data_IF_857680603840
#
_entry.id   IF_857680603840
#
_cell.length_a   1.000
_cell.length_b   1.000
_cell.length_c   1.000
_cell.angle_alpha   90.00
_cell.angle_beta   90.00
_cell.angle_gamma   90.00
#
_symmetry.space_group_name_H-M   'P 1'
#
loop_
_entity.id
_entity.type
_entity.pdbx_description
1 polymer ?
#
# COMPACT_ATOMS: atom_id res chain seq x y z
N UNK A 1 45.09 -0.34 9.76
CA UNK A 1 45.14 0.49 10.72
C UNK A 1 44.24 -0.29 11.95
N UNK A 2 45.19 -0.96 13.08
CA UNK A 2 45.04 -1.81 14.41
C UNK A 2 46.13 -1.40 15.32
N UNK A 3 46.03 0.23 15.54
CA UNK A 3 47.13 0.62 16.43
C UNK A 3 46.00 1.40 17.39
N UNK A 4 46.34 0.65 18.83
CA UNK A 4 46.44 1.09 20.03
C UNK A 4 45.60 0.08 20.88
N UNK A 5 46.36 -0.82 21.59
CA UNK A 5 45.71 -1.51 22.74
C UNK A 5 44.76 -3.44 22.08
N UNK A 6 44.80 -3.67 20.79
CA UNK A 6 44.36 -4.62 20.06
C UNK A 6 42.96 -5.23 20.38
N UNK A 7 42.08 -4.23 20.37
CA UNK A 7 40.69 -3.53 20.70
C UNK A 7 40.51 -2.97 19.17
N UNK A 8 39.34 -3.47 18.67
CA UNK A 8 38.38 -2.13 17.50
C UNK A 8 38.23 -1.01 18.21
N UNK A 9 38.57 -0.11 17.51
CA UNK A 9 38.30 1.49 17.95
C UNK A 9 36.66 1.89 18.05
N UNK A 10 36.03 2.11 19.15
CA UNK A 10 34.79 2.50 19.38
C UNK A 10 34.69 3.79 19.11
N UNK A 11 33.39 4.07 18.38
CA UNK A 11 32.48 5.72 17.39
C UNK A 11 33.08 6.47 18.10
N UNK A 12 33.32 6.70 19.59
CA UNK A 12 33.70 7.96 20.33
C UNK A 12 35.19 7.94 20.16
N UNK A 13 36.08 7.06 19.95
CA UNK A 13 37.48 7.70 19.48
C UNK A 13 37.76 7.60 18.64
N UNK A 14 37.04 6.86 17.27
CA UNK A 14 36.75 7.78 15.63
C UNK A 14 36.83 8.99 15.70
N UNK A 15 35.53 9.32 16.68
CA UNK A 15 34.51 10.55 16.62
C UNK A 15 36.22 11.71 16.68
N UNK A 16 36.63 11.32 17.61
CA UNK A 16 37.84 12.32 18.19
C UNK A 16 38.87 12.30 17.71
N UNK A 17 39.17 11.49 16.75
CA UNK A 17 40.28 11.38 15.83
C UNK A 17 40.12 12.18 14.99
N UNK A 18 39.18 11.54 14.15
CA UNK A 18 38.68 12.21 12.67
C UNK A 18 37.90 14.38 13.18
N UNK A 19 37.48 14.28 14.01
CA UNK A 19 36.60 15.21 14.83
C UNK A 19 35.71 15.32 13.70
N UNK A 20 34.72 14.33 13.51
CA UNK A 20 33.38 14.28 12.99
C UNK A 20 32.53 14.03 13.74
N UNK A 21 31.26 14.60 14.35
CA UNK A 21 30.05 13.57 15.17
C UNK A 21 29.83 12.72 14.89
N UNK A 22 29.60 11.54 15.81
CA UNK A 22 29.25 10.18 16.01
C UNK A 22 28.24 9.80 14.85
N UNK A 23 27.21 10.38 14.74
CA UNK A 23 26.04 10.43 13.94
C UNK A 23 26.46 10.27 12.69
N UNK A 24 27.10 11.62 12.11
CA UNK A 24 27.84 11.14 10.80
C UNK A 24 28.53 10.02 10.20
N UNK A 25 29.67 9.57 11.47
CA UNK A 25 30.06 8.61 11.62
C UNK A 25 29.58 6.92 11.22
N UNK A 26 28.41 7.38 12.19
CA UNK A 26 26.94 6.28 11.94
C UNK A 26 26.76 5.96 10.48
N UNK A 27 26.14 7.42 10.06
CA UNK A 27 25.28 7.03 8.85
C UNK A 27 26.59 6.81 7.71
N UNK A 28 27.36 7.30 7.36
CA UNK A 28 28.49 6.79 6.53
C UNK A 28 28.70 5.21 7.06
N UNK A 29 28.84 4.91 8.00
CA UNK A 29 28.98 3.78 7.94
C UNK A 29 27.98 2.28 7.78
N UNK A 30 26.79 3.14 8.08
CA UNK A 30 25.29 2.30 7.63
C UNK A 30 25.36 2.20 5.94
N UNK A 31 25.78 3.51 4.99
CA UNK A 31 26.01 3.69 4.12
C UNK A 31 27.07 3.00 2.93
N UNK A 32 27.74 1.81 3.47
CA UNK A 32 28.61 1.49 2.58
C UNK A 32 28.63 -0.19 3.08
N UNK A 33 27.33 -0.57 3.72
CA UNK A 33 26.85 -1.79 3.79
C UNK A 33 26.16 -2.42 2.90
N UNK A 34 26.88 -3.66 2.15
CA UNK A 34 26.49 -4.53 1.11
C UNK A 34 25.17 -4.87 0.90
N UNK A 35 23.87 -4.96 0.07
CA UNK A 35 22.55 -5.17 0.46
C UNK A 35 22.83 -7.06 0.44
N UNK A 36 22.03 -7.84 1.48
CA UNK A 36 21.54 -9.02 1.92
C UNK A 36 20.98 -9.50 0.91
N UNK A 37 21.28 -10.49 0.09
CA UNK A 37 20.12 -11.11 -1.11
C UNK A 37 19.15 -11.78 -0.42
N UNK A 38 17.66 -11.57 -1.21
CA UNK A 38 16.82 -12.32 -0.89
C UNK A 38 16.66 -13.32 -1.10
N UNK A 39 17.50 -14.43 -1.31
CA UNK A 39 18.04 -15.81 -1.79
C UNK A 39 19.09 -16.55 -0.28
N UNK A 40 19.27 -14.99 -0.24
CA UNK A 40 20.21 -15.98 1.04
C UNK A 40 19.08 -16.99 2.35
N UNK A 41 19.55 -18.05 2.70
CA UNK A 41 18.99 -19.02 3.89
C UNK A 41 19.14 -18.49 5.19
N UNK A 42 18.26 -18.18 5.80
CA UNK A 42 18.15 -17.79 7.09
C UNK A 42 18.40 -19.10 8.10
N UNK A 43 17.40 -19.93 8.06
CA UNK A 43 17.08 -21.51 9.13
C UNK A 43 17.27 -22.63 7.73
N UNK A 44 18.09 -23.57 7.93
CA UNK A 44 18.41 -24.91 7.47
C UNK A 44 19.10 -25.93 8.42
N UNK A 45 17.56 -26.66 8.65
CA UNK A 45 17.26 -27.74 9.68
C UNK A 45 16.50 -28.70 9.24
N UNK A 46 17.26 -29.88 9.08
CA UNK A 46 16.21 -30.87 8.37
C UNK A 46 15.07 -30.88 7.34
N UNK A 47 14.98 -29.69 6.75
CA UNK A 47 13.71 -29.29 5.49
C UNK A 47 14.36 -28.31 4.73
N UNK A 48 13.18 -27.73 4.24
CA UNK A 48 13.36 -27.40 2.58
C UNK A 48 13.79 -25.74 3.57
N UNK A 49 15.27 -25.08 3.25
CA UNK A 49 15.70 -23.89 3.71
C UNK A 49 14.62 -22.38 3.44
N UNK A 50 14.95 -21.76 4.95
CA UNK A 50 13.86 -20.83 5.10
C UNK A 50 14.71 -19.65 4.36
N UNK A 51 14.68 -18.27 3.15
CA UNK A 51 15.49 -17.57 2.94
C UNK A 51 14.94 -16.55 3.02
N UNK A 52 15.44 -15.61 2.92
CA UNK A 52 15.17 -13.68 3.58
C UNK A 52 14.10 -13.37 3.19
N UNK A 53 13.84 -13.71 1.52
CA UNK A 53 12.40 -13.49 0.96
C UNK A 53 11.24 -13.79 1.60
N UNK A 54 11.48 -14.75 2.48
CA UNK A 54 10.20 -15.37 3.35
C UNK A 54 9.59 -14.63 3.96
N UNK A 55 10.38 -14.18 4.66
CA UNK A 55 10.40 -13.22 5.98
C UNK A 55 9.78 -11.63 5.74
N UNK A 56 10.22 -11.26 4.82
CA UNK A 56 9.48 -9.74 4.07
C UNK A 56 8.24 -10.10 3.54
N UNK A 57 7.48 -9.96 4.35
CA UNK A 57 6.24 -9.55 3.80
C UNK A 57 5.80 -8.78 2.67
N UNK A 58 5.23 -8.63 1.87
CA UNK A 58 5.06 -7.74 0.62
C UNK A 58 3.77 -7.03 1.30
N UNK A 59 4.65 -5.96 1.64
CA UNK A 59 2.92 -4.96 2.72
C UNK A 59 1.90 -4.39 1.04
N UNK A 60 2.77 -4.99 0.23
CA UNK A 60 1.26 -4.64 -0.87
C UNK A 60 0.65 -5.48 -1.22
N UNK A 61 -0.34 -5.40 0.16
CA UNK A 61 -1.74 -6.84 0.15
C UNK A 61 -2.49 -6.99 -1.32
N UNK A 62 -1.49 -7.41 -2.32
CA UNK A 62 -1.98 -7.81 -3.33
C UNK A 62 -3.68 -8.58 -3.84
N UNK A 63 -4.07 -9.38 -2.05
CA UNK A 63 -4.95 -9.85 -1.61
C UNK A 63 -6.27 -9.48 -1.09
N UNK A 64 -5.75 -8.54 -0.51
CA UNK A 64 -6.77 -7.69 -0.11
C UNK A 64 -7.08 -6.72 -1.57
N UNK A 65 -6.35 -6.16 -2.07
CA UNK A 65 -7.14 -5.76 -3.39
C UNK A 65 -7.92 -5.97 -4.09
N UNK A 66 -7.55 -7.22 -3.98
CA UNK A 66 -8.32 -8.29 -5.22
C UNK A 66 -10.01 -8.46 -4.42
N UNK A 67 -10.10 -8.94 -3.40
CA UNK A 67 -11.07 -9.35 -2.08
C UNK A 67 -11.72 -8.14 -2.47
N UNK A 68 -11.52 -6.67 -2.33
CA UNK A 68 -12.38 -5.68 -2.41
C UNK A 68 -12.34 -4.78 -3.31
N UNK A 69 -12.08 -5.62 -4.68
CA UNK A 69 -12.64 -5.18 -6.05
C UNK A 69 -13.51 -6.07 -6.55
N UNK A 70 -13.80 -7.81 -5.96
CA UNK A 70 -14.15 -8.65 -6.17
C UNK A 70 -16.14 -8.25 -5.54
N UNK A 71 -16.09 -7.70 -4.20
CA UNK A 71 -16.81 -7.15 -3.59
C UNK A 71 -17.33 -5.81 -4.05
N UNK A 72 -16.75 -5.31 -4.54
CA UNK A 72 -17.19 -3.64 -5.13
C UNK A 72 -18.00 -4.65 -6.18
N UNK A 73 -17.31 -4.86 -7.46
CA UNK A 73 -17.82 -5.62 -8.33
C UNK A 73 -19.41 -6.13 -8.39
N UNK A 74 -19.24 -6.62 -7.43
CA UNK A 74 -20.84 -7.59 -7.12
C UNK A 74 -21.77 -6.64 -6.01
N UNK A 75 -21.31 -5.79 -5.70
CA UNK A 75 -21.90 -4.32 -5.00
C UNK A 75 -22.71 -3.90 -6.80
N UNK A 76 -22.20 -3.22 -7.49
CA UNK A 76 -22.37 -3.17 -8.57
C UNK A 76 -23.23 -3.69 -9.27
N UNK A 77 -23.44 -4.70 -9.12
CA UNK A 77 -24.45 -5.79 -10.05
C UNK A 77 -25.99 -5.74 -9.61
N UNK A 78 -25.94 -5.68 -8.15
CA UNK A 78 -27.28 -4.83 -7.14
C UNK A 78 -27.94 -4.03 -7.50
N UNK A 79 -27.21 -3.19 -7.98
CA UNK A 79 -27.85 -1.69 -8.70
C UNK A 79 -28.92 -2.01 -9.82
N UNK A 80 -29.89 -1.01 -9.73
CA UNK A 80 -30.53 -1.28 -11.14
C UNK A 80 -29.82 -0.66 -12.30
N UNK A 81 -30.21 -0.68 -13.45
CA UNK A 81 -29.85 -0.44 -14.85
C UNK A 81 -29.30 1.27 -14.44
N UNK A 82 -30.15 2.37 -14.27
CA UNK A 82 -30.13 3.43 -14.11
C UNK A 82 -29.17 3.84 -12.76
N UNK A 83 -29.45 3.72 -11.87
CA UNK A 83 -28.47 4.01 -10.53
C UNK A 83 -27.18 3.25 -11.34
N UNK A 84 -26.51 1.80 -11.67
CA UNK A 84 -25.11 1.84 -11.91
C UNK A 84 -24.68 2.62 -13.06
N UNK A 85 -25.98 2.84 -14.39
CA UNK A 85 -24.56 4.23 -15.29
C UNK A 85 -24.72 5.55 -14.75
N UNK A 86 -25.37 5.55 -13.89
CA UNK A 86 -25.19 7.29 -13.04
C UNK A 86 -24.11 6.45 -12.02
N UNK A 87 -23.76 5.51 -11.72
CA UNK A 87 -22.25 5.54 -10.57
C UNK A 87 -20.69 5.19 -11.64
N UNK A 88 -20.78 4.72 -12.96
CA UNK A 88 -19.84 5.03 -13.75
C UNK A 88 -19.88 6.06 -14.52
N UNK A 89 -21.13 7.06 -14.58
CA UNK A 89 -20.81 8.28 -15.08
C UNK A 89 -19.49 9.26 -14.19
N UNK A 90 -20.30 8.91 -12.97
CA UNK A 90 -19.78 9.70 -11.71
C UNK A 90 -18.52 9.47 -11.38
N UNK A 91 -18.50 7.76 -11.19
CA UNK A 91 -16.81 7.43 -10.73
C UNK A 91 -16.17 7.08 -11.46
N UNK A 92 -16.19 6.37 -12.94
CA UNK A 92 -15.44 6.32 -13.54
C UNK A 92 -14.95 6.97 -14.28
N UNK A 93 -16.11 7.81 -15.21
CA UNK A 93 -15.90 8.48 -16.18
C UNK A 93 -15.52 10.04 -15.45
N UNK A 94 -15.27 10.40 -14.09
CA UNK A 94 -14.96 11.51 -13.42
C UNK A 94 -16.41 12.80 -13.60
N UNK A 95 -17.42 12.44 -14.41
CA UNK A 95 -18.41 13.48 -14.46
C UNK A 95 -19.37 13.75 -13.11
N UNK A 96 -19.60 15.42 -13.51
CA UNK A 96 -20.43 15.94 -12.35
C UNK A 96 -21.73 15.69 -12.67
N UNK A 97 -22.74 15.88 -11.32
CA UNK A 97 -23.95 15.53 -11.16
C UNK A 97 -24.82 15.97 -12.24
N UNK A 98 -24.47 17.42 -12.57
CA UNK A 98 -25.01 18.28 -13.29
C UNK A 98 -25.26 17.73 -14.55
N UNK A 99 -23.70 17.24 -15.42
CA UNK A 99 -23.15 16.92 -16.45
C UNK A 99 -23.47 15.49 -16.67
N UNK A 100 -24.13 14.57 -15.91
CA UNK A 100 -24.62 13.37 -15.54
C UNK A 100 -26.48 13.76 -15.71
N UNK A 101 -27.16 14.88 -15.30
CA UNK A 101 -28.12 15.47 -15.41
C UNK A 101 -28.64 15.48 -16.55
N UNK A 102 -27.65 16.61 -17.49
CA UNK A 102 -27.63 16.86 -18.77
C UNK A 102 -27.77 15.61 -19.71
N UNK A 103 -27.04 14.93 -19.64
CA UNK A 103 -26.95 13.50 -20.28
C UNK A 103 -27.95 12.56 -20.38
N UNK A 104 -28.24 12.25 -18.98
CA UNK A 104 -29.46 10.81 -18.92
C UNK A 104 -31.23 11.98 -18.83
N UNK A 105 -30.74 13.71 -19.41
CA UNK A 105 -32.27 14.52 -19.33
C UNK A 105 -32.97 14.25 -17.69
N UNK A 106 -32.25 14.29 -16.88
CA UNK A 106 -33.25 14.65 -15.63
C UNK A 106 -32.63 15.75 -14.62
N UNK A 107 -33.23 16.22 -14.01
CA UNK A 107 -32.71 17.17 -12.89
C UNK A 107 -31.78 16.90 -11.83
N UNK A 108 -30.86 17.88 -11.90
CA UNK A 108 -29.69 17.45 -10.86
C UNK A 108 -30.05 16.88 -9.51
N UNK A 109 -31.00 17.22 -8.89
CA UNK A 109 -31.54 16.71 -7.76
C UNK A 109 -32.38 15.42 -7.69
N UNK A 110 -32.78 15.17 -8.50
CA UNK A 110 -33.12 13.20 -9.13
C UNK A 110 -31.82 12.40 -9.35
N UNK A 111 -30.56 13.57 -10.28
CA UNK A 111 -28.84 12.72 -9.65
C UNK A 111 -28.64 12.19 -8.55
N UNK A 112 -29.19 13.25 -7.54
CA UNK A 112 -28.77 13.37 -5.88
C UNK A 112 -29.22 12.12 -5.57
N UNK A 113 -30.50 11.89 -5.67
CA UNK A 113 -31.05 11.16 -5.20
C UNK A 113 -30.99 9.48 -5.59
N UNK A 114 -30.45 9.27 -6.93
CA UNK A 114 -30.31 7.95 -7.64
C UNK A 114 -29.03 7.73 -6.91
N UNK A 115 -27.81 8.67 -6.72
CA UNK A 115 -26.88 8.47 -6.55
C UNK A 115 -26.53 7.95 -5.02
N UNK A 116 -27.53 9.03 -4.19
CA UNK A 116 -27.46 8.20 -2.90
C UNK A 116 -28.19 6.71 -2.74
N UNK A 117 -29.33 6.69 -3.21
CA UNK A 117 -30.20 5.25 -2.96
C UNK A 117 -28.91 3.96 -3.36
N UNK A 118 -28.12 4.09 -5.06
CA UNK A 118 -26.93 3.26 -5.39
C UNK A 118 -25.89 3.09 -4.41
N UNK A 119 -25.38 4.18 -3.72
CA UNK A 119 -24.24 3.87 -2.41
C UNK A 119 -24.86 3.42 -1.22
N UNK A 120 -26.02 3.73 -1.00
CA UNK A 120 -26.52 2.83 0.26
C UNK A 120 -26.76 1.45 -0.12
N UNK A 121 -27.45 1.30 -1.16
CA UNK A 121 -27.56 -0.49 -1.69
C UNK A 121 -25.94 -0.80 -1.29
N UNK A 122 -25.54 -0.02 -2.31
CA UNK A 122 -23.78 -1.09 -2.33
C UNK A 122 -22.68 -0.75 -0.92
N UNK A 123 -22.95 0.24 -0.10
CA UNK A 123 -23.06 0.07 1.24
C UNK A 123 -23.31 -1.30 2.22
N UNK A 124 -24.93 -1.47 2.25
CA UNK A 124 -25.49 -2.20 2.73
C UNK A 124 -25.20 -3.82 2.35
N UNK A 125 -24.28 -3.92 1.08
CA UNK A 125 -24.15 -5.33 0.49
C UNK A 125 -22.83 -5.27 1.34
N UNK A 126 -21.59 -4.11 1.18
CA UNK A 126 -20.68 -4.41 1.52
C UNK A 126 -20.27 -4.05 3.08
N UNK A 127 -21.07 -4.13 4.01
CA UNK A 127 -21.08 -3.81 5.67
C UNK A 127 -21.52 -4.93 6.00
N UNK A 128 -22.52 -6.29 4.87
CA UNK A 128 -22.73 -7.33 5.80
C UNK A 128 -21.76 -8.90 5.21
N UNK A 129 -20.97 -8.06 4.88
CA UNK A 129 -19.82 -9.14 4.26
C UNK A 129 -18.53 -8.74 5.41
#
# INVERSE_FOLDING_TARGET
>A
MIRNNNQEPTLDEIAAEIQIPKEEIAYALDGIQTPVSLYDPIYTDGGEPLYVMDQISDKKNKEDRWVEKLSLSDAMKRLNKRENHIIQLRFFEGKTQMEVADEIHISQAQVSRLEKSALKTMRNYLTVT
#
